data_IF_860584163328
#
_entry.id   IF_860584163328
#
_cell.length_a   1.000
_cell.length_b   1.000
_cell.length_c   1.000
_cell.angle_alpha   90.00
_cell.angle_beta   90.00
_cell.angle_gamma   90.00
#
_symmetry.space_group_name_H-M   'P 1'
#
loop_
_entity.id
_entity.type
_entity.pdbx_description
1 polymer ?
#
# COMPACT_ATOMS: atom_id res chain seq x y z
N UNK A 1 18.60 -30.32 4.58
CA UNK A 1 17.43 -29.92 5.47
C UNK A 1 16.15 -29.96 4.54
N UNK A 2 14.77 -31.35 4.89
CA UNK A 2 13.41 -30.74 4.31
C UNK A 2 12.64 -29.53 5.03
N UNK A 3 12.96 -28.55 4.58
CA UNK A 3 12.02 -27.62 5.41
C UNK A 3 11.31 -26.76 4.41
N UNK A 4 10.07 -26.33 5.55
CA UNK A 4 8.99 -25.42 4.86
C UNK A 4 9.50 -24.19 3.63
N UNK A 5 10.53 -24.16 4.28
CA UNK A 5 11.35 -22.87 3.42
C UNK A 5 11.51 -23.70 1.69
N UNK A 6 12.23 -24.79 2.36
CA UNK A 6 12.55 -25.71 0.87
C UNK A 6 11.38 -25.82 0.06
N UNK A 7 10.02 -26.22 0.41
CA UNK A 7 9.26 -26.41 -0.12
C UNK A 7 8.48 -25.20 -1.16
N UNK A 8 8.44 -23.96 -0.03
CA UNK A 8 7.90 -22.45 -0.66
C UNK A 8 8.67 -22.42 -1.85
N UNK A 9 10.09 -22.47 -1.85
CA UNK A 9 11.07 -22.00 -2.98
C UNK A 9 10.54 -22.62 -4.11
N UNK A 10 10.21 -24.09 -3.82
CA UNK A 10 10.31 -24.71 -5.28
C UNK A 10 8.80 -24.38 -5.99
N UNK A 11 7.95 -24.25 -4.91
CA UNK A 11 6.57 -23.70 -5.53
C UNK A 11 6.66 -22.33 -6.53
N UNK A 12 7.51 -21.43 -5.38
CA UNK A 12 7.61 -19.84 -6.26
C UNK A 12 8.06 -20.14 -7.72
N UNK A 13 8.91 -20.95 -7.64
CA UNK A 13 9.90 -20.75 -9.09
C UNK A 13 9.01 -21.75 -10.01
N UNK A 14 8.34 -22.59 -9.54
CA UNK A 14 7.15 -23.15 -10.68
C UNK A 14 6.47 -22.29 -10.79
N UNK A 15 5.72 -21.43 -10.10
CA UNK A 15 4.74 -20.31 -10.48
C UNK A 15 5.11 -19.09 -11.17
N UNK A 16 6.68 -18.75 -10.87
CA UNK A 16 7.75 -17.98 -12.01
C UNK A 16 7.37 -18.44 -13.31
N UNK A 17 7.88 -19.98 -13.34
CA UNK A 17 8.07 -20.30 -14.61
C UNK A 17 6.43 -20.35 -15.72
N UNK A 18 4.96 -20.54 -15.06
CA UNK A 18 4.12 -20.11 -15.06
C UNK A 18 3.83 -18.72 -15.35
N UNK A 19 4.01 -17.85 -15.04
CA UNK A 19 3.84 -16.50 -15.31
C UNK A 19 4.78 -16.03 -16.39
N UNK A 20 6.19 -16.27 -16.64
CA UNK A 20 6.65 -15.78 -17.64
C UNK A 20 5.92 -16.80 -18.96
N UNK A 21 6.05 -18.06 -19.14
CA UNK A 21 4.50 -18.27 -19.99
C UNK A 21 3.41 -17.54 -20.32
N UNK A 22 3.10 -17.16 -19.66
CA UNK A 22 1.81 -16.47 -19.59
C UNK A 22 1.77 -14.99 -19.99
N UNK A 23 2.64 -14.32 -19.55
CA UNK A 23 3.01 -13.38 -20.44
C UNK A 23 4.06 -13.39 -21.24
N UNK A 24 4.36 -14.31 -22.05
CA UNK A 24 4.69 -15.26 -23.58
C UNK A 24 3.39 -14.45 -24.43
N UNK A 25 2.58 -15.26 -23.94
CA UNK A 25 1.34 -15.58 -24.56
C UNK A 25 0.76 -14.55 -24.60
N UNK A 26 0.12 -13.62 -23.49
CA UNK A 26 -0.30 -12.52 -23.55
C UNK A 26 -0.18 -10.95 -24.25
N UNK A 27 1.65 -11.00 -24.23
CA UNK A 27 2.34 -10.24 -25.13
C UNK A 27 2.15 -10.41 -26.27
N UNK A 28 1.93 -11.25 -27.06
CA UNK A 28 1.99 -11.69 -28.31
C UNK A 28 0.18 -11.47 -29.07
N UNK A 29 -0.71 -11.35 -28.18
CA UNK A 29 -2.07 -11.04 -28.19
C UNK A 29 -2.16 -9.77 -29.31
N UNK A 30 -2.52 -9.62 -30.15
CA UNK A 30 -3.21 -8.24 -30.91
C UNK A 30 -4.47 -7.77 -30.51
N UNK A 31 -4.50 -6.18 -30.44
CA UNK A 31 -6.30 -5.99 -30.65
C UNK A 31 -6.64 -6.16 -31.89
N UNK A 32 -8.05 -6.40 -32.31
CA UNK A 32 -8.51 -6.32 -33.28
C UNK A 32 -8.42 -5.25 -33.61
N UNK A 33 -8.78 -4.32 -34.97
CA UNK A 33 -8.68 -3.30 -35.80
C UNK A 33 -9.67 -3.17 -37.35
N UNK A 34 -10.87 -2.74 -36.86
CA UNK A 34 -11.83 -3.33 -38.15
C UNK A 34 -12.10 -1.84 -38.81
N UNK A 35 -12.53 -1.03 -39.99
CA UNK A 35 -12.94 -0.46 -40.41
C UNK A 35 -14.64 -0.55 -41.09
N UNK A 36 -15.38 0.00 -40.22
CA UNK A 36 -17.21 -0.32 -40.93
C UNK A 36 -17.21 1.79 -41.13
N UNK A 37 -17.48 1.45 -42.20
CA UNK A 37 -18.34 2.81 -42.78
C UNK A 37 -17.25 4.25 -42.58
N UNK A 38 -16.02 4.37 -42.52
CA UNK A 38 -14.96 5.03 -42.71
C UNK A 38 -14.44 5.30 -41.07
N UNK A 39 -15.26 4.28 -40.00
CA UNK A 39 -15.11 4.53 -38.78
C UNK A 39 -13.84 3.60 -38.47
N UNK A 40 -12.46 3.75 -37.42
CA UNK A 40 -11.85 2.35 -37.09
C UNK A 40 -12.09 2.31 -35.90
N UNK A 41 -12.61 0.78 -35.71
CA UNK A 41 -13.11 0.32 -34.21
C UNK A 41 -12.06 -0.73 -33.85
N UNK A 42 -11.72 -0.18 -32.93
CA UNK A 42 -10.60 -1.27 -31.99
C UNK A 42 -11.12 -2.30 -30.84
N UNK A 43 -10.96 -3.68 -31.20
CA UNK A 43 -11.95 -4.53 -30.07
C UNK A 43 -10.61 -5.44 -29.83
N UNK A 44 -10.87 -6.35 -28.70
CA UNK A 44 -9.55 -6.97 -28.39
C UNK A 44 -8.78 -6.29 -27.34
N UNK A 45 -9.29 -5.51 -26.55
CA UNK A 45 -8.32 -4.08 -25.43
C UNK A 45 -8.36 -5.12 -23.69
N UNK A 46 -9.28 -6.52 -23.81
CA UNK A 46 -8.60 -6.53 -22.81
C UNK A 46 -7.75 -7.86 -22.90
N UNK A 47 -7.14 -7.76 -23.93
CA UNK A 47 -5.42 -8.82 -24.29
C UNK A 47 -4.56 -7.67 -23.50
N UNK A 48 -4.76 -6.24 -22.96
CA UNK A 48 -3.82 -5.12 -22.54
C UNK A 48 -4.15 -5.55 -20.70
N UNK A 49 -5.21 -5.82 -20.71
CA UNK A 49 -5.57 -5.99 -19.55
C UNK A 49 -4.84 -7.30 -18.84
N UNK A 50 -5.04 -8.41 -19.64
CA UNK A 50 -4.67 -9.45 -19.47
C UNK A 50 -3.03 -9.91 -19.27
N UNK A 51 -2.17 -8.80 -20.01
CA UNK A 51 -1.02 -8.88 -19.64
C UNK A 51 -0.26 -8.28 -18.55
N UNK A 52 -1.29 -7.01 -18.11
CA UNK A 52 -0.91 -5.99 -16.88
C UNK A 52 -0.85 -6.99 -15.66
N UNK A 53 -2.23 -7.42 -16.26
CA UNK A 53 -2.38 -9.03 -14.88
C UNK A 53 -1.29 -9.96 -14.56
N UNK A 54 -0.85 -10.73 -15.92
CA UNK A 54 0.04 -11.60 -16.20
C UNK A 54 1.57 -10.87 -15.45
N UNK A 55 2.02 -9.99 -15.88
CA UNK A 55 3.02 -8.64 -15.34
C UNK A 55 3.30 -8.70 -13.45
N UNK A 56 1.69 -8.29 -13.10
CA UNK A 56 1.51 -8.24 -11.49
C UNK A 56 1.61 -9.61 -11.08
N UNK A 57 1.42 -10.94 -11.33
CA UNK A 57 1.27 -12.11 -11.18
C UNK A 57 2.90 -12.39 -10.75
N UNK A 58 3.50 -12.56 -11.93
CA UNK A 58 5.30 -12.61 -11.87
C UNK A 58 6.16 -11.72 -10.86
N UNK A 59 5.60 -10.04 -10.82
CA UNK A 59 5.81 -9.69 -9.70
C UNK A 59 6.26 -10.20 -8.43
N UNK A 60 5.03 -10.37 -8.21
CA UNK A 60 4.24 -10.71 -7.18
C UNK A 60 5.14 -12.78 -6.60
N UNK A 61 5.19 -13.56 -7.45
CA UNK A 61 6.23 -14.55 -7.40
C UNK A 61 7.35 -13.96 -7.56
N UNK A 62 7.83 -13.45 -7.94
CA UNK A 62 9.78 -12.99 -7.89
C UNK A 62 9.79 -12.48 -6.59
N UNK A 63 9.16 -11.21 -5.96
CA UNK A 63 8.78 -11.11 -4.79
C UNK A 63 9.05 -11.88 -3.42
N UNK A 64 8.15 -13.11 -3.62
CA UNK A 64 8.07 -14.13 -2.88
C UNK A 64 8.91 -14.84 -2.30
N UNK A 65 9.80 -15.54 -4.20
CA UNK A 65 11.20 -16.53 -4.24
C UNK A 65 11.58 -15.51 -3.78
N UNK A 66 12.33 -13.88 -3.74
CA UNK A 66 13.79 -13.82 -3.42
C UNK A 66 13.41 -13.48 -1.64
N UNK A 67 12.62 -13.11 -1.27
CA UNK A 67 12.17 -13.48 0.28
C UNK A 67 12.67 -14.15 0.71
N UNK A 68 11.75 -16.22 0.39
CA UNK A 68 12.16 -17.43 0.21
C UNK A 68 13.49 -17.48 0.55
N UNK A 69 14.63 -17.14 -0.92
CA UNK A 69 15.43 -17.67 -0.98
C UNK A 69 16.91 -16.63 -0.34
N UNK A 70 16.59 -15.75 0.45
CA UNK A 70 17.05 -14.76 1.68
C UNK A 70 16.91 -15.86 3.04
N UNK A 71 15.55 -16.28 3.18
CA UNK A 71 15.54 -17.08 4.52
C UNK A 71 16.41 -18.56 4.38
N UNK A 72 16.17 -18.93 3.09
CA UNK A 72 16.71 -20.55 3.04
C UNK A 72 18.52 -20.57 2.74
N UNK A 73 18.80 -19.12 2.53
CA UNK A 73 20.06 -19.03 2.45
C UNK A 73 21.00 -18.27 3.47
N UNK A 74 20.46 -17.49 4.51
CA UNK A 74 21.02 -16.65 5.87
C UNK A 74 20.13 -17.81 7.41
N UNK A 75 19.48 -18.91 7.24
CA UNK A 75 19.20 -19.22 7.88
C UNK A 75 19.75 -20.90 7.89
N UNK A 76 19.49 -21.75 7.11
CA UNK A 76 20.23 -23.01 6.51
C UNK A 76 21.65 -22.44 5.75
N UNK A 77 22.50 -22.06 6.54
CA UNK A 77 24.46 -22.00 5.73
C UNK A 77 24.33 -23.73 5.61
N UNK A 78 25.40 -24.17 4.32
CA UNK A 78 25.90 -25.49 3.95
C UNK A 78 26.81 -26.09 5.06
N UNK A 79 26.51 -27.28 5.28
CA UNK A 79 27.36 -27.63 5.89
C UNK A 79 28.18 -28.64 5.18
N UNK A 80 29.36 -28.21 5.05
CA UNK A 80 30.50 -28.90 4.90
C UNK A 80 31.02 -28.37 2.75
N UNK A 81 32.25 -27.75 2.62
CA UNK A 81 33.24 -27.99 0.95
C UNK A 81 32.47 -26.05 0.44
N UNK A 82 31.30 -25.91 0.56
CA UNK A 82 31.45 -24.23 0.02
C UNK A 82 31.47 -23.24 0.75
N UNK A 83 32.67 -22.48 1.06
CA UNK A 83 33.43 -21.37 1.45
C UNK A 83 32.02 -20.13 1.43
N UNK A 84 31.95 -19.85 0.14
CA UNK A 84 31.31 -18.67 -0.33
C UNK A 84 29.76 -18.96 -0.87
N UNK A 85 29.26 -17.68 -0.44
CA UNK A 85 27.88 -17.82 -0.33
C UNK A 85 27.53 -17.39 -1.77
N UNK A 86 26.50 -18.31 -2.49
CA UNK A 86 25.90 -17.96 -3.66
C UNK A 86 25.69 -16.88 -3.83
N UNK A 87 24.94 -16.21 -2.98
CA UNK A 87 24.24 -14.94 -3.15
C UNK A 87 24.91 -14.21 -2.17
N UNK A 88 24.99 -12.30 -2.62
CA UNK A 88 25.40 -11.27 -1.12
C UNK A 88 24.04 -10.62 -1.29
N UNK A 89 23.64 -10.17 0.07
CA UNK A 89 22.25 -9.91 0.01
C UNK A 89 22.63 -8.58 0.34
N UNK A 90 22.12 -7.32 0.01
CA UNK A 90 22.12 -6.21 0.53
C UNK A 90 21.07 -5.56 0.52
N UNK A 91 20.50 -5.61 1.89
CA UNK A 91 19.30 -5.42 2.66
C UNK A 91 19.28 -4.08 3.46
N UNK A 92 18.25 -2.84 2.73
CA UNK A 92 17.74 -1.81 4.11
C UNK A 92 16.82 -2.15 4.92
N UNK A 93 17.30 -2.13 6.28
CA UNK A 93 16.08 -2.28 7.17
C UNK A 93 15.13 -1.76 7.12
N UNK A 94 13.78 -2.66 6.72
CA UNK A 94 12.40 -1.72 6.84
C UNK A 94 12.43 -0.31 7.50
N UNK A 95 11.64 0.57 6.90
CA UNK A 95 11.25 1.77 7.53
C UNK A 95 9.98 1.33 8.79
N UNK A 96 10.53 2.30 9.82
CA UNK A 96 9.31 2.24 10.72
C UNK A 96 8.32 2.96 10.76
N UNK A 97 7.06 2.24 10.67
CA UNK A 97 5.74 2.60 10.28
C UNK A 97 5.39 3.48 11.83
N UNK A 98 4.97 4.52 11.47
CA UNK A 98 4.47 5.54 12.68
C UNK A 98 3.16 4.93 13.65
N UNK A 99 3.72 4.98 14.73
CA UNK A 99 2.89 4.58 15.88
C UNK A 99 1.89 5.14 16.03
N UNK A 100 1.37 6.40 15.77
CA UNK A 100 0.57 6.94 15.23
C UNK A 100 -0.14 7.95 13.87
N UNK A 101 -1.09 7.81 13.26
CA UNK A 101 -1.30 8.76 12.16
C UNK A 101 -0.91 10.28 12.33
N UNK A 102 -0.34 10.50 12.18
CA UNK A 102 0.58 12.05 11.85
C UNK A 102 -1.06 13.06 11.77
N UNK A 103 -2.03 13.41 12.91
CA UNK A 103 -2.87 14.33 12.76
C UNK A 103 -2.27 15.21 12.14
N UNK A 104 -3.47 15.79 10.55
CA UNK A 104 -3.23 16.89 10.28
C UNK A 104 -3.96 18.11 10.64
N UNK A 105 -2.77 19.41 10.74
CA UNK A 105 -3.28 20.71 11.68
C UNK A 105 -4.77 20.91 11.49
N UNK A 106 -5.23 20.96 10.66
CA UNK A 106 -6.55 21.26 9.96
C UNK A 106 -7.76 20.36 11.21
N UNK A 107 -7.52 19.29 11.75
CA UNK A 107 -8.05 18.33 12.26
C UNK A 107 -8.01 18.33 13.87
N UNK A 108 -7.01 19.09 14.18
CA UNK A 108 -6.65 19.60 15.65
C UNK A 108 -7.69 20.94 16.11
N UNK A 109 -8.17 21.48 15.25
CA UNK A 109 -8.50 22.89 15.24
C UNK A 109 -10.47 22.61 15.93
N UNK A 110 -10.64 21.19 16.93
CA UNK A 110 -11.56 21.86 17.60
C UNK A 110 -12.01 23.13 17.63
N UNK A 111 -13.33 23.17 16.95
CA UNK A 111 -14.04 24.62 17.30
C UNK A 111 -14.32 24.77 18.43
N UNK A 112 -13.56 25.75 19.14
CA UNK A 112 -13.51 26.48 20.37
C UNK A 112 -14.77 27.06 20.22
N UNK A 113 -16.09 26.33 20.97
CA UNK A 113 -16.98 27.55 20.44
C UNK A 113 -16.79 28.80 21.78
N UNK A 114 -16.26 29.60 21.37
CA UNK A 114 -15.97 30.78 22.76
C UNK A 114 -17.46 30.98 23.53
N UNK A 115 -17.41 30.50 25.00
CA UNK A 115 -18.82 30.62 25.64
C UNK A 115 -18.95 32.04 25.65
N UNK A 116 -20.69 32.33 26.04
CA UNK A 116 -20.45 33.93 26.37
C UNK A 116 -19.59 34.29 27.37
N UNK A 117 -18.90 35.87 27.22
CA UNK A 117 -18.37 35.92 28.46
C UNK A 117 -19.03 36.83 29.52
N UNK A 118 -19.38 36.22 30.68
CA UNK A 118 -20.87 37.18 31.10
C UNK A 118 -20.02 38.67 31.62
N UNK A 119 -20.77 39.18 30.92
CA UNK A 119 -20.27 40.85 31.30
C UNK A 119 -20.71 41.37 32.87
N UNK A 120 -19.27 41.43 33.52
CA UNK A 120 -19.55 41.94 35.06
C UNK A 120 -20.30 42.82 34.99
N UNK A 121 -21.82 43.40 35.03
CA UNK A 121 -22.26 44.37 35.06
C UNK A 121 -22.14 45.02 36.96
N UNK A 122 -22.22 46.21 36.52
CA UNK A 122 -21.68 46.84 37.75
C UNK A 122 -23.05 46.88 38.77
N UNK A 123 -22.97 46.66 40.53
CA UNK A 123 -23.79 46.46 40.64
C UNK A 123 -24.84 47.26 41.50
N UNK A 124 -24.42 48.78 41.36
CA UNK A 124 -25.38 50.06 41.55
C UNK A 124 -26.24 50.30 40.72
N UNK A 125 -25.93 49.70 39.46
CA UNK A 125 -26.86 49.73 38.05
C UNK A 125 -27.86 48.80 38.02
N UNK A 126 -27.87 47.70 39.14
CA UNK A 126 -29.17 46.97 39.39
C UNK A 126 -30.03 47.45 40.40
N UNK A 127 -29.32 47.98 41.46
CA UNK A 127 -30.27 48.83 42.35
C UNK A 127 -30.77 49.67 42.37
N UNK A 128 -30.93 50.28 41.41
CA UNK A 128 -31.25 51.23 40.48
C UNK A 128 -32.66 51.18 39.97
N UNK A 129 -32.86 49.70 39.99
CA UNK A 129 -33.94 49.30 38.62
C UNK A 129 -34.66 48.75 39.66
N UNK A 130 -34.71 49.18 41.18
CA UNK A 130 -35.80 48.33 41.92
C UNK A 130 -36.00 49.65 42.87
N UNK A 131 -35.80 51.28 42.81
CA UNK A 131 -36.35 52.25 43.29
C UNK A 131 -36.95 53.08 42.32
N UNK A 132 -38.46 52.68 42.63
CA UNK A 132 -39.95 53.35 42.54
C UNK A 132 -39.93 54.67 43.09
N UNK A 133 -40.12 55.92 42.68
CA UNK A 133 -40.59 57.08 43.17
C UNK A 133 -41.83 57.18 43.74
N UNK A 134 -41.95 57.10 44.94
CA UNK A 134 -42.96 56.97 46.49
C UNK A 134 -43.49 58.15 46.21
N UNK A 135 -45.02 58.09 45.55
CA UNK A 135 -45.86 58.96 45.76
C UNK A 135 -46.90 58.12 45.96
#
# INVERSE_FOLDING_TARGET
PESSTKKDLIAYLQRIALYCHQMNITSKVKADVQNISGELIVSGLDSATSLITAAKNLMNAVVLTVKASYVASTKYPRQGQVVSPIVVWKMKAPEKQPLVRPEKPEEVRAKIRKASQKKVQNPIHILSEFQTPSD
#
